data_IF_390028311023
#
_entry.id   IF_390028311023
#
_cell.length_a   1.000
_cell.length_b   1.000
_cell.length_c   1.000
_cell.angle_alpha   90.00
_cell.angle_beta   90.00
_cell.angle_gamma   90.00
#
_symmetry.space_group_name_H-M   'P 1'
#
loop_
_entity.id
_entity.type
_entity.pdbx_description
1 polymer ?
#
# COMPACT_ATOMS: atom_id res chain seq x y z
N UNK A 1 0.65 -14.85 -25.00
CA UNK A 1 1.10 -14.04 -23.40
C UNK A 1 1.14 -14.92 -22.95
N UNK A 2 2.53 -15.06 -21.91
CA UNK A 2 3.06 -16.33 -21.43
C UNK A 2 2.16 -15.77 -20.08
N UNK A 3 1.59 -16.63 -19.30
CA UNK A 3 0.97 -16.00 -18.02
C UNK A 3 1.77 -16.42 -17.04
N UNK A 4 2.27 -15.13 -16.20
CA UNK A 4 3.28 -14.40 -15.39
C UNK A 4 3.32 -15.26 -14.32
N UNK A 5 2.15 -16.07 -14.21
CA UNK A 5 1.58 -17.46 -12.99
C UNK A 5 2.45 -18.57 -12.72
N UNK A 6 2.62 -19.15 -13.91
CA UNK A 6 3.34 -20.52 -14.25
C UNK A 6 4.86 -20.22 -13.81
N UNK A 7 5.22 -19.09 -14.04
CA UNK A 7 6.58 -18.62 -13.46
C UNK A 7 6.97 -18.82 -11.72
N UNK A 8 5.96 -18.13 -11.07
CA UNK A 8 5.96 -18.08 -9.91
C UNK A 8 6.12 -19.14 -8.69
N UNK A 9 5.47 -19.96 -9.24
CA UNK A 9 5.39 -21.64 -8.63
C UNK A 9 6.66 -22.21 -8.71
N UNK A 10 7.52 -21.74 -9.44
CA UNK A 10 9.01 -22.15 -9.98
C UNK A 10 9.95 -21.49 -9.20
N UNK A 11 9.71 -20.48 -8.43
CA UNK A 11 10.81 -19.67 -7.82
C UNK A 11 11.08 -20.46 -6.42
N UNK A 12 12.02 -20.16 -5.76
CA UNK A 12 12.47 -20.65 -4.34
C UNK A 12 12.02 -19.48 -3.29
N UNK A 13 11.94 -19.69 -2.22
CA UNK A 13 11.38 -18.78 -1.57
C UNK A 13 12.28 -17.25 -1.01
N UNK A 14 13.72 -17.35 -1.69
CA UNK A 14 13.96 -16.00 -1.37
C UNK A 14 13.78 -15.58 -3.15
N UNK A 15 13.45 -16.10 -3.92
CA UNK A 15 13.16 -15.14 -5.12
C UNK A 15 11.28 -14.63 -4.81
N UNK A 16 11.12 -15.60 -4.48
CA UNK A 16 9.48 -15.49 -4.09
C UNK A 16 9.02 -13.99 -3.09
N UNK A 17 9.61 -14.29 -2.23
CA UNK A 17 9.77 -13.18 -1.23
C UNK A 17 10.32 -11.78 -1.84
N UNK A 18 11.54 -11.74 -2.27
CA UNK A 18 11.66 -10.66 -3.02
C UNK A 18 10.58 -10.07 -4.12
N UNK A 19 10.23 -10.67 -4.53
CA UNK A 19 9.17 -10.59 -5.81
C UNK A 19 8.04 -9.61 -4.86
N UNK A 20 7.75 -10.21 -4.16
CA UNK A 20 6.08 -9.70 -3.06
C UNK A 20 6.45 -9.25 -2.09
N UNK A 21 7.48 -8.58 -1.34
CA UNK A 21 7.84 -8.52 -0.28
C UNK A 21 7.61 -6.95 -0.52
N UNK A 22 7.17 -6.19 -1.59
CA UNK A 22 7.23 -4.83 -2.41
C UNK A 22 5.30 -4.45 -2.17
N UNK A 23 4.32 -5.20 -2.62
CA UNK A 23 3.33 -5.26 -2.08
C UNK A 23 2.50 -4.51 -1.54
N UNK A 24 3.20 -4.79 0.26
CA UNK A 24 2.74 -4.01 0.83
C UNK A 24 3.90 -3.25 1.83
N UNK A 25 3.98 -2.13 1.46
CA UNK A 25 4.59 -1.29 1.79
C UNK A 25 5.80 -1.52 3.34
N UNK A 26 7.35 -1.96 3.24
CA UNK A 26 7.83 -2.24 3.94
C UNK A 26 7.78 -3.68 5.21
N UNK A 27 6.88 -4.35 4.56
CA UNK A 27 6.43 -5.39 5.26
C UNK A 27 6.57 -6.41 4.71
N UNK A 28 7.15 -7.09 4.79
CA UNK A 28 7.97 -8.37 3.73
C UNK A 28 7.10 -9.37 4.73
N UNK A 29 6.59 -9.38 6.04
CA UNK A 29 5.93 -10.88 6.76
C UNK A 29 4.86 -11.01 6.05
N UNK A 30 4.43 -10.26 4.99
CA UNK A 30 2.81 -10.80 4.15
C UNK A 30 3.26 -11.70 3.34
N UNK A 31 4.13 -11.43 2.67
CA UNK A 31 5.48 -12.10 1.61
C UNK A 31 5.44 -13.43 1.93
N UNK A 32 6.43 -13.04 3.21
CA UNK A 32 6.62 -14.62 3.84
C UNK A 32 5.31 -15.86 4.16
N UNK A 33 4.22 -14.72 4.56
CA UNK A 33 3.37 -15.64 4.91
C UNK A 33 2.46 -16.45 3.56
N UNK A 34 2.21 -15.16 2.64
CA UNK A 34 2.18 -15.62 1.20
C UNK A 34 2.73 -17.09 1.25
N UNK A 35 4.24 -17.63 1.10
CA UNK A 35 5.08 -18.28 0.90
C UNK A 35 4.98 -19.63 1.81
N UNK A 36 4.64 -19.33 2.86
CA UNK A 36 4.18 -20.23 3.72
C UNK A 36 2.85 -21.12 3.35
N UNK A 37 1.79 -20.52 2.55
CA UNK A 37 0.46 -20.99 2.39
C UNK A 37 0.97 -21.71 0.77
N UNK A 38 1.46 -20.96 -0.18
CA UNK A 38 1.83 -21.33 -1.67
C UNK A 38 2.53 -22.53 -1.28
N UNK A 39 3.39 -22.87 -0.21
CA UNK A 39 4.48 -24.17 0.04
C UNK A 39 3.95 -25.60 0.23
N UNK A 40 2.13 -24.89 1.51
CA UNK A 40 1.93 -26.25 2.06
C UNK A 40 0.79 -26.52 0.51
N UNK A 41 -0.03 -25.50 -0.63
CA UNK A 41 -0.58 -26.52 -1.21
C UNK A 41 -0.39 -27.07 -2.88
N UNK A 42 -1.07 -27.64 -3.52
CA UNK A 42 -0.78 -28.50 -4.76
C UNK A 42 -0.49 -27.53 -5.80
N UNK A 43 0.87 -27.50 -6.70
CA UNK A 43 0.97 -27.03 -7.84
C UNK A 43 -0.26 -27.04 -8.84
N UNK A 44 -0.36 -25.15 -9.43
CA UNK A 44 -1.96 -25.18 -9.62
C UNK A 44 -2.50 -24.24 -8.70
N UNK A 45 -2.60 -24.37 -7.73
CA UNK A 45 -3.30 -23.84 -6.87
C UNK A 45 -3.79 -22.36 -6.80
N UNK A 46 -2.33 -21.84 -6.95
CA UNK A 46 -2.28 -20.16 -7.18
C UNK A 46 -2.10 -19.87 -8.16
N UNK A 47 -2.46 -20.67 -9.01
CA UNK A 47 -2.79 -20.04 -11.21
C UNK A 47 -2.71 -19.50 -11.49
N UNK A 48 -3.69 -17.94 -10.81
CA UNK A 48 -4.09 -17.17 -11.06
C UNK A 48 -3.81 -15.51 -10.01
N UNK A 49 -3.33 -14.53 -10.70
CA UNK A 49 -2.85 -13.45 -9.73
C UNK A 49 -3.87 -13.09 -8.96
N UNK A 50 -5.16 -13.08 -8.99
CA UNK A 50 -6.48 -12.97 -8.59
C UNK A 50 -6.79 -13.53 -7.56
N UNK A 51 -6.05 -14.87 -7.39
CA UNK A 51 -6.04 -15.57 -5.72
C UNK A 51 -4.69 -15.30 -4.93
N UNK A 52 -3.56 -14.74 -5.81
CA UNK A 52 -2.49 -14.15 -4.81
C UNK A 52 -2.99 -12.97 -4.03
N UNK A 53 -3.41 -12.14 -4.68
CA UNK A 53 -3.88 -10.62 -4.36
C UNK A 53 -4.87 -10.96 -3.26
N UNK A 54 -6.15 -12.33 -3.29
CA UNK A 54 -6.83 -12.50 -2.24
C UNK A 54 -6.69 -13.43 -1.27
N UNK A 55 -5.14 -13.53 -1.33
CA UNK A 55 -4.35 -14.79 -0.32
C UNK A 55 -3.98 -13.25 0.48
N UNK A 56 -2.98 -12.61 0.13
CA UNK A 56 -2.68 -11.34 0.52
C UNK A 56 -3.40 -10.74 1.40
N UNK A 57 -4.31 -10.33 0.77
CA UNK A 57 -5.62 -9.54 1.56
C UNK A 57 -6.11 -10.63 2.45
N UNK A 58 -6.21 -11.66 1.96
CA UNK A 58 -7.17 -12.38 3.65
C UNK A 58 -6.05 -12.58 4.76
N UNK A 59 -4.50 -12.32 4.49
CA UNK A 59 -3.40 -12.90 5.60
C UNK A 59 -3.18 -11.79 6.00
N UNK A 60 -3.79 -10.45 5.65
CA UNK A 60 -3.57 -9.10 6.43
C UNK A 60 -5.19 -8.79 7.05
N UNK A 61 -5.90 -8.89 6.58
CA UNK A 61 -7.26 -8.98 7.06
C UNK A 61 -7.32 -9.79 8.53
N UNK A 62 -6.81 -11.12 8.43
CA UNK A 62 -6.77 -12.17 9.83
C UNK A 62 -5.65 -11.87 10.87
N UNK A 63 -4.33 -10.76 10.25
CA UNK A 63 -3.62 -10.44 11.40
C UNK A 63 -4.22 -9.50 12.53
N UNK A 64 -4.04 -9.36 13.81
CA UNK A 64 -3.74 -8.42 14.76
C UNK A 64 -3.90 -7.40 14.64
N UNK A 65 -4.49 -6.43 14.89
CA UNK A 65 -4.73 -4.76 14.69
C UNK A 65 -3.29 -3.90 14.69
N UNK A 66 -2.72 -4.39 15.64
CA UNK A 66 -1.65 -4.05 16.15
C UNK A 66 -0.44 -4.21 14.91
N UNK A 67 -0.65 -5.34 14.31
CA UNK A 67 0.17 -5.77 13.11
C UNK A 67 -0.23 -5.31 11.74
N UNK A 68 -1.28 -4.47 11.93
CA UNK A 68 -1.94 -3.38 10.65
C UNK A 68 -2.21 -2.32 10.66
N UNK A 69 -1.98 -2.06 12.08
CA UNK A 69 -1.26 -0.62 12.57
C UNK A 69 0.02 -0.57 11.92
N UNK A 70 0.87 -1.20 11.98
CA UNK A 70 2.40 -1.16 11.97
C UNK A 70 2.79 -0.91 10.08
N UNK A 71 1.54 -1.83 9.65
CA UNK A 71 1.43 -1.34 8.18
C UNK A 71 0.60 -0.53 7.75
N UNK A 72 -0.54 0.23 8.20
CA UNK A 72 -0.84 1.65 8.25
C UNK A 72 0.70 2.41 8.14
N UNK A 73 1.20 2.60 9.46
CA UNK A 73 2.40 2.87 10.13
C UNK A 73 3.48 3.26 8.51
N UNK A 74 3.72 2.32 8.25
CA UNK A 74 5.06 1.98 6.90
C UNK A 74 4.60 2.71 5.82
N UNK A 75 3.42 3.09 5.50
CA UNK A 75 3.23 3.89 4.77
C UNK A 75 3.62 5.94 4.74
N UNK A 76 4.25 5.83 3.93
CA UNK A 76 5.25 7.39 3.62
C UNK A 76 3.87 8.07 3.44
N UNK A 77 4.15 9.37 4.08
CA UNK A 77 2.88 10.70 3.42
C UNK A 77 2.52 11.33 1.99
N UNK A 78 1.74 11.48 1.72
CA UNK A 78 1.38 12.01 0.18
C UNK A 78 1.94 13.48 0.27
N UNK A 79 2.89 13.73 -0.63
CA UNK A 79 3.66 14.91 -0.74
C UNK A 79 4.52 15.37 0.77
N UNK A 80 4.91 14.19 1.78
CA UNK A 80 5.34 14.62 2.65
C UNK A 80 7.00 14.26 2.87
N UNK A 81 7.33 14.20 3.86
CA UNK A 81 9.31 15.00 3.98
C UNK A 81 9.84 14.20 3.20
N UNK A 82 9.55 12.45 3.36
CA UNK A 82 9.91 11.47 2.22
C UNK A 82 9.94 11.56 0.78
N UNK A 83 9.14 12.18 0.26
CA UNK A 83 9.33 12.84 -1.21
C UNK A 83 9.93 13.59 -1.29
N UNK A 84 10.11 14.57 -0.05
CA UNK A 84 11.03 16.14 -0.59
C UNK A 84 12.56 15.65 -0.62
N UNK A 85 12.91 14.82 0.64
CA UNK A 85 14.13 14.09 0.95
C UNK A 85 14.44 12.96 -0.62
N UNK A 86 13.81 12.40 -1.37
CA UNK A 86 14.30 11.51 -2.34
C UNK A 86 13.89 10.17 -1.85
N UNK A 87 13.26 9.83 -0.91
CA UNK A 87 13.47 8.61 0.53
C UNK A 87 11.88 7.48 -0.06
N UNK A 88 11.20 8.42 -0.91
CA UNK A 88 10.06 7.29 -1.01
C UNK A 88 11.07 6.07 -1.93
N UNK A 89 9.73 4.90 -1.95
CA UNK A 89 10.23 3.62 -2.20
C UNK A 89 9.98 3.97 -3.85
N UNK A 90 10.18 2.88 -4.81
CA UNK A 90 10.35 3.35 -6.19
C UNK A 90 8.83 2.99 -6.46
N UNK A 91 8.15 2.83 -5.81
CA UNK A 91 6.37 1.98 -6.24
C UNK A 91 5.58 3.56 -5.66
N UNK A 92 6.71 3.67 -4.17
CA UNK A 92 5.29 5.19 -4.05
C UNK A 92 5.99 6.81 -4.64
N UNK A 93 7.32 6.67 -5.03
CA UNK A 93 7.55 7.77 -6.19
C UNK A 93 6.76 7.60 -7.67
N UNK A 94 6.65 6.69 -7.92
CA UNK A 94 5.49 6.17 -9.75
C UNK A 94 4.28 6.35 -8.80
N UNK A 95 3.59 6.16 -7.77
CA UNK A 95 2.15 6.49 -7.50
C UNK A 95 2.15 7.70 -7.12
N UNK A 96 2.97 8.48 -6.63
CA UNK A 96 2.37 9.83 -6.06
C UNK A 96 2.77 10.71 -7.43
N UNK A 97 3.87 10.39 -8.38
CA UNK A 97 3.97 11.21 -9.73
C UNK A 97 2.98 10.88 -10.22
N UNK A 98 2.40 9.71 -10.44
CA UNK A 98 1.15 9.88 -11.08
C UNK A 98 0.21 10.49 -10.74
N UNK A 99 -0.03 10.83 -9.63
CA UNK A 99 -1.40 12.05 -8.77
C UNK A 99 -0.77 13.57 -8.98
N UNK A 100 0.54 13.72 -9.31
CA UNK A 100 1.02 15.09 -10.03
C UNK A 100 1.51 15.87 -8.59
N UNK A 101 1.69 14.93 -7.50
CA UNK A 101 2.36 15.34 -5.92
C UNK A 101 3.58 15.50 -6.21
N UNK A 102 4.17 15.75 -6.72
CA UNK A 102 5.62 15.80 -7.36
C UNK A 102 5.90 17.13 -8.04
N UNK A 103 4.31 17.29 -8.06
CA UNK A 103 4.26 18.86 -8.99
C UNK A 103 3.73 19.76 -8.23
N UNK A 104 3.70 19.41 -6.90
CA UNK A 104 3.00 20.83 -5.89
C UNK A 104 3.88 22.28 -5.90
N UNK A 105 3.48 23.10 -5.75
CA UNK A 105 3.47 24.61 -5.83
C UNK A 105 3.83 24.15 -3.75
N UNK A 106 4.58 25.42 -3.72
CA UNK A 106 4.74 25.62 -2.27
C UNK A 106 4.06 25.66 -1.27
N UNK A 107 3.03 26.19 -1.74
CA UNK A 107 1.46 26.47 -1.13
C UNK A 107 0.87 25.30 -0.82
N UNK A 108 0.80 24.57 -1.89
CA UNK A 108 0.28 22.91 -1.56
C UNK A 108 0.68 21.97 -1.22
N UNK A 109 2.58 21.99 -1.09
CA UNK A 109 2.89 21.59 -0.12
C UNK A 109 2.71 21.62 1.34
N UNK A 110 2.80 23.04 1.56
CA UNK A 110 2.55 23.37 2.83
C UNK A 110 1.59 23.07 3.47
N UNK A 111 0.50 23.06 2.70
CA UNK A 111 -1.20 22.71 2.76
C UNK A 111 -1.07 21.14 3.18
N UNK A 112 -0.82 19.80 2.21
CA UNK A 112 -0.43 18.81 2.55
C UNK A 112 0.01 18.34 3.88
N UNK A 113 1.47 19.44 4.16
CA UNK A 113 2.45 18.76 5.63
C UNK A 113 1.26 18.80 6.57
N UNK A 114 0.60 20.38 6.59
CA UNK A 114 -0.48 20.86 7.66
C UNK A 114 -1.39 19.63 8.00
N UNK A 115 -1.81 19.04 6.78
CA UNK A 115 -3.04 18.38 6.85
C UNK A 115 -2.37 16.89 7.15
N UNK A 116 -1.37 16.30 6.79
CA UNK A 116 -0.61 15.17 7.26
C UNK A 116 -0.48 15.24 9.05
N UNK A 117 0.25 16.60 9.24
CA UNK A 117 0.51 16.21 10.71
C UNK A 117 -0.91 16.30 11.40
N UNK A 118 -1.86 17.26 11.22
CA UNK A 118 -3.69 17.19 11.80
C UNK A 118 -3.91 15.62 11.75
N UNK A 119 -3.57 14.81 10.58
CA UNK A 119 -4.49 13.46 10.50
C UNK A 119 -3.95 12.51 10.99
N UNK A 120 -2.25 12.41 11.47
CA UNK A 120 -1.71 11.97 12.15
C UNK A 120 -1.49 11.81 13.78
N UNK A 121 -1.63 13.61 14.25
CA UNK A 121 -2.48 13.19 15.80
C UNK A 121 -3.49 12.90 16.31
N UNK A 122 -4.49 12.73 15.00
CA UNK A 122 -5.94 12.56 15.44
C UNK A 122 -5.97 10.79 15.48
N UNK A 123 -5.24 10.34 14.49
CA UNK A 123 -5.49 8.87 13.94
C UNK A 123 -4.10 7.76 14.20
N UNK A 124 -2.92 8.41 14.43
CA UNK A 124 -1.97 8.09 14.81
C UNK A 124 -1.06 7.21 13.83
N UNK A 125 -1.53 7.24 12.81
CA UNK A 125 -1.20 6.74 11.46
C UNK A 125 -1.14 7.73 10.40
N UNK A 126 -0.41 7.61 8.77
CA UNK A 126 -0.44 8.88 7.91
C UNK A 126 -1.58 8.66 6.66
N UNK A 127 -2.03 9.39 6.60
CA UNK A 127 -3.14 9.25 5.57
C UNK A 127 -3.07 8.43 3.95
N UNK A 128 -3.75 7.55 3.87
CA UNK A 128 -3.58 6.81 3.15
C UNK A 128 -4.89 6.78 1.81
N UNK A 129 -4.25 6.57 0.40
CA UNK A 129 -4.87 6.78 -0.18
C UNK A 129 -4.31 6.31 -1.61
N UNK A 130 -4.90 5.27 -2.39
CA UNK A 130 -4.85 4.92 -3.67
C UNK A 130 -4.37 5.96 -4.67
N UNK A 131 -3.50 6.41 -4.89
CA UNK A 131 -3.86 7.49 -6.24
C UNK A 131 -3.46 7.72 -7.37
N UNK A 132 -3.55 6.26 -7.52
CA UNK A 132 -3.30 6.07 -9.35
C UNK A 132 -4.15 6.07 -10.17
N UNK A 133 -4.18 7.49 -10.64
CA UNK A 133 -5.46 8.12 -11.97
C UNK A 133 -6.15 9.29 -10.98
N UNK A 134 -6.03 9.46 -9.71
CA UNK A 134 -6.10 10.35 -9.20
C UNK A 134 -5.52 11.98 -9.15
N UNK A 135 -6.32 12.97 -8.66
CA UNK A 135 -6.10 14.33 -8.93
C UNK A 135 -5.27 14.32 -7.46
N UNK A 136 -4.55 15.53 -7.47
CA UNK A 136 -4.48 16.83 -5.87
C UNK A 136 -5.51 17.20 -5.45
N UNK A 137 -6.13 17.52 -6.22
CA UNK A 137 -7.86 17.94 -5.67
C UNK A 137 -8.83 16.62 -4.75
N UNK A 138 -8.75 15.65 -5.75
CA UNK A 138 -9.28 14.17 -5.37
C UNK A 138 -8.35 14.30 -3.67
N UNK A 139 -7.08 14.20 -3.66
CA UNK A 139 -6.73 13.82 -2.30
C UNK A 139 -6.79 15.00 -1.22
N UNK A 140 -6.82 16.03 -1.81
CA UNK A 140 -6.88 17.20 -0.50
C UNK A 140 -8.78 16.81 -0.49
N UNK A 141 -9.86 16.75 -1.06
CA UNK A 141 -10.90 16.55 -0.46
C UNK A 141 -10.97 14.92 0.10
N UNK A 142 -10.16 14.22 -0.18
CA UNK A 142 -9.94 13.29 0.78
C UNK A 142 -9.55 13.61 2.22
N UNK A 143 -8.75 14.25 2.50
CA UNK A 143 -8.32 14.90 3.70
C UNK A 143 -9.74 15.17 4.65
N UNK A 144 -10.19 16.57 3.77
CA UNK A 144 -11.62 16.99 4.00
C UNK A 144 -12.48 16.10 4.64
N UNK A 145 -12.44 14.43 3.88
CA UNK A 145 -13.88 13.90 3.81
C UNK A 145 -13.80 12.96 5.13
N UNK A 146 -12.51 12.43 5.38
CA UNK A 146 -11.76 11.95 6.44
C UNK A 146 -11.61 12.47 7.77
N UNK A 147 -10.87 13.20 7.48
CA UNK A 147 -10.51 13.69 8.49
C UNK A 147 -11.33 14.23 9.86
N UNK A 148 -12.98 13.70 9.53
CA UNK A 148 -13.65 14.04 10.37
C UNK A 148 -13.99 12.33 11.18
N UNK A 149 -13.87 11.58 10.72
CA UNK A 149 -14.37 9.93 11.20
C UNK A 149 -13.85 9.83 12.50
N UNK A 150 -14.65 8.93 13.05
CA UNK A 150 -13.85 8.06 13.77
C UNK A 150 -12.96 7.45 13.96
N UNK A 151 -12.34 6.59 14.67
CA UNK A 151 -10.78 5.57 14.65
C UNK A 151 -11.03 4.52 14.02
N UNK A 152 -11.97 4.16 14.55
CA UNK A 152 -12.37 2.77 13.77
C UNK A 152 -12.83 2.70 12.15
N UNK A 153 -13.74 3.51 11.78
CA UNK A 153 -14.19 4.13 10.61
C UNK A 153 -12.90 4.40 9.83
N UNK A 154 -12.01 5.16 10.52
CA UNK A 154 -10.98 5.34 9.70
C UNK A 154 -9.78 4.77 9.50
N UNK A 155 -9.88 3.49 10.14
CA UNK A 155 -8.66 2.46 10.41
C UNK A 155 -9.12 1.89 9.16
N UNK A 156 -10.54 1.14 9.10
CA UNK A 156 -11.02 0.47 8.13
C UNK A 156 -11.29 0.88 6.89
N UNK A 157 -11.29 2.64 6.78
CA UNK A 157 -10.79 3.15 5.37
C UNK A 157 -9.59 3.04 4.76
N UNK A 158 -8.78 3.40 6.17
CA UNK A 158 -7.07 3.13 5.55
C UNK A 158 -6.71 1.94 5.09
N UNK A 159 -7.15 0.51 5.54
CA UNK A 159 -6.96 -0.56 5.30
C UNK A 159 -7.30 -0.86 3.92
N UNK A 160 -8.56 -0.23 3.32
CA UNK A 160 -9.34 -0.65 1.80
C UNK A 160 -8.36 0.22 0.95
N UNK A 161 -7.82 1.30 1.38
CA UNK A 161 -6.59 1.90 0.66
C UNK A 161 -5.88 1.29 0.30
N UNK A 162 -4.86 0.49 1.45
CA UNK A 162 -3.89 -0.28 1.31
C UNK A 162 -3.65 -1.47 0.33
N UNK A 163 -5.41 -2.08 0.75
CA UNK A 163 -5.47 -3.13 0.03
C UNK A 163 -5.64 -2.83 -1.82
N UNK A 164 -6.16 -1.67 -1.74
CA UNK A 164 -6.20 -0.95 -3.18
C UNK A 164 -4.89 -0.70 -3.83
N UNK A 165 -3.92 -0.10 -3.32
CA UNK A 165 -2.34 -0.07 -3.67
C UNK A 165 -1.87 -1.15 -3.69
N UNK A 166 -2.20 -2.67 -2.84
CA UNK A 166 -1.38 -3.51 -2.68
C UNK A 166 -1.74 -4.38 -4.52
N UNK A 167 -3.41 -4.10 -4.83
CA UNK A 167 -3.47 -4.90 -5.98
C UNK A 167 -3.14 -3.99 -7.62
N UNK A 168 -3.09 -2.54 -7.10
CA UNK A 168 -2.16 -1.87 -8.01
C UNK A 168 -0.94 -1.90 -8.02
N UNK A 169 0.24 -2.48 -7.10
CA UNK A 169 1.28 -2.89 -7.34
C UNK A 169 1.24 -3.93 -8.02
N UNK A 170 0.30 -4.83 -7.81
CA UNK A 170 0.40 -6.69 -8.10
C UNK A 170 0.36 -6.59 -9.60
N UNK A 171 -0.64 -5.79 -10.13
CA UNK A 171 -0.95 -5.56 -11.19
C UNK A 171 -0.22 -5.11 -12.43
N UNK A 172 1.35 -4.19 -11.89
CA UNK A 172 2.38 -3.73 -12.24
C UNK A 172 3.56 -4.75 -12.34
N UNK A 173 3.44 -6.01 -11.47
CA UNK A 173 4.39 -6.98 -11.82
C UNK A 173 4.28 -7.71 -13.00
#
# INVERSE_FOLDING_TARGET
MHDPLVTFEQLNEADFISLFSRIYEHSTWVAEALWQQVSQHPNGYFDQMSKIESAMKHIVEQSADEQKLILLRAHPDLAGKAALAGELTQASTSEQAGAGLDQCSEAELRHFLHLNDTYREKFGFPFIMAVKGATKEQVLAGFEERTPNDWQTEFDRAMSEVHKIAAFRLADL
#
